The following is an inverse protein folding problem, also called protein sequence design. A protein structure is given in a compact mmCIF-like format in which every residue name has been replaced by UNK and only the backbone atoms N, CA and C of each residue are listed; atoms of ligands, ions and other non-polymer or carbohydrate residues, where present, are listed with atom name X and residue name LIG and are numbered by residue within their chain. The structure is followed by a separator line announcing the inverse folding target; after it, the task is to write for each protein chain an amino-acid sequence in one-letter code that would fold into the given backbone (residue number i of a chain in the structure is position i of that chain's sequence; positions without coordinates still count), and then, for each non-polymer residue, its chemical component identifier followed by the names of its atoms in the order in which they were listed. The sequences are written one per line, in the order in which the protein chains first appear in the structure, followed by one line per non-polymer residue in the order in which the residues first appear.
data_IF_074641581410
#
_entry.id   IF_074641581410
#
_cell.length_a   1.000
_cell.length_b   1.000
_cell.length_c   1.000
_cell.angle_alpha   90.00
_cell.angle_beta   90.00
_cell.angle_gamma   90.00
#
_symmetry.space_group_name_H-M   'P 1'
#
loop_
_entity.id
_entity.type
_entity.pdbx_description
1 polymer ?
#
# COMPACT_ATOMS: atom_id res chain seq x y z
N UNK A 1 -7.68 37.22 0.59
CA UNK A 1 -5.91 37.18 0.01
C UNK A 1 -6.14 35.57 -0.55
N UNK A 2 -5.11 35.54 -1.63
CA UNK A 2 -4.80 34.00 -1.74
C UNK A 2 -3.96 33.46 -1.40
N UNK A 3 -3.50 31.73 -0.96
CA UNK A 3 -2.67 31.42 -0.72
C UNK A 3 -1.26 30.96 -1.73
N UNK A 4 -0.59 31.55 -1.87
CA UNK A 4 0.64 30.98 -3.10
C UNK A 4 0.92 29.43 -2.72
N UNK A 5 1.05 28.50 -3.87
CA UNK A 5 1.89 27.17 -3.60
C UNK A 5 2.83 27.27 -5.05
N UNK A 6 3.60 26.35 -4.30
CA UNK A 6 4.60 25.57 -5.26
C UNK A 6 4.44 24.19 -6.05
N UNK A 7 4.34 24.09 -6.94
CA UNK A 7 4.26 21.97 -7.56
C UNK A 7 5.87 21.76 -7.55
N UNK A 8 6.30 20.99 -6.89
CA UNK A 8 7.82 20.06 -7.71
C UNK A 8 7.67 19.10 -8.42
N UNK A 9 7.73 19.16 -9.87
CA UNK A 9 7.41 18.40 -10.88
C UNK A 9 5.99 18.75 -11.18
N UNK A 10 5.66 18.62 -12.55
CA UNK A 10 4.62 18.61 -13.34
C UNK A 10 4.11 17.22 -14.24
N UNK A 11 4.24 16.34 -13.70
CA UNK A 11 3.77 14.80 -14.03
C UNK A 11 2.22 14.88 -14.49
N UNK A 12 1.95 13.58 -13.59
CA UNK A 12 0.33 12.90 -14.53
C UNK A 12 -0.45 13.71 -12.92
N UNK A 13 -0.05 13.24 -11.85
CA UNK A 13 -0.37 13.91 -10.66
C UNK A 13 -0.68 15.34 -10.53
N UNK A 14 0.41 15.87 -10.38
CA UNK A 14 0.59 17.50 -10.68
C UNK A 14 -0.56 17.83 -11.37
N UNK A 15 -0.39 17.90 -12.70
CA UNK A 15 -1.45 18.58 -13.85
C UNK A 15 -2.45 18.80 -13.21
N UNK A 16 -2.74 17.70 -12.77
CA UNK A 16 -4.44 17.20 -12.21
C UNK A 16 -4.70 18.33 -11.35
N UNK A 17 -3.55 18.70 -10.33
CA UNK A 17 -3.56 19.70 -8.80
C UNK A 17 -4.32 21.38 -9.54
N UNK A 18 -3.80 22.26 -10.23
CA UNK A 18 -4.71 23.30 -11.24
C UNK A 18 -5.54 23.08 -11.64
N UNK A 19 -5.99 22.02 -12.58
CA UNK A 19 -7.54 21.11 -12.91
C UNK A 19 -7.80 21.22 -11.81
N UNK A 20 -8.25 20.56 -10.63
CA UNK A 20 -8.95 20.71 -9.77
C UNK A 20 -9.08 22.06 -8.99
N UNK A 21 -8.07 22.76 -8.70
CA UNK A 21 -8.13 23.77 -8.20
C UNK A 21 -9.44 24.98 -9.10
N UNK A 22 -9.50 24.81 -10.25
CA UNK A 22 -10.02 25.58 -11.05
C UNK A 22 -11.72 25.18 -11.18
N UNK A 23 -11.75 23.90 -11.78
CA UNK A 23 -13.27 22.55 -11.61
C UNK A 23 -13.88 23.14 -10.37
N UNK A 24 -13.41 23.43 -9.23
CA UNK A 24 -14.19 22.78 -7.74
C UNK A 24 -13.39 24.42 -6.76
N UNK A 25 -13.42 25.55 -7.68
CA UNK A 25 -12.86 27.17 -6.97
C UNK A 25 -13.81 26.89 -5.77
N UNK A 26 -15.06 27.24 -5.84
CA UNK A 26 -15.79 27.22 -4.59
C UNK A 26 -15.91 26.91 -3.60
N UNK A 27 -16.16 25.23 -3.47
CA UNK A 27 -15.82 24.51 -2.74
C UNK A 27 -14.61 24.43 -1.92
N UNK A 28 -13.75 24.55 -2.85
CA UNK A 28 -12.15 24.66 -2.46
C UNK A 28 -11.99 25.78 -1.50
N UNK A 29 -12.61 26.99 -1.95
CA UNK A 29 -12.71 27.82 -1.32
C UNK A 29 -13.37 28.22 -0.04
N UNK A 30 -14.30 27.62 0.22
CA UNK A 30 -15.35 27.66 1.26
C UNK A 30 -14.44 26.75 2.18
N UNK A 31 -13.73 25.34 1.73
CA UNK A 31 -13.29 24.72 3.16
C UNK A 31 -12.03 25.17 3.05
N UNK A 32 -11.07 25.80 2.47
CA UNK A 32 -10.22 26.26 3.09
C UNK A 32 -10.23 27.71 3.42
N UNK A 33 -11.10 28.68 3.67
CA UNK A 33 -11.63 29.97 3.60
C UNK A 33 -10.35 31.28 3.03
N UNK A 34 -9.95 30.34 2.11
CA UNK A 34 -9.15 31.56 0.97
C UNK A 34 -8.90 30.52 -0.64
N UNK A 35 -8.41 31.72 -1.51
CA UNK A 35 -8.53 31.12 -2.39
C UNK A 35 -6.41 30.48 -2.69
N UNK A 36 -6.42 29.64 -3.71
CA UNK A 36 -5.06 29.26 -3.54
C UNK A 36 -4.71 29.22 -5.24
N UNK A 37 -3.31 29.85 -5.56
CA UNK A 37 -3.01 29.79 -6.44
C UNK A 37 -1.90 29.26 -6.83
N UNK A 38 -1.40 28.66 -7.60
CA UNK A 38 0.12 27.54 -7.98
C UNK A 38 0.73 29.25 -8.53
N UNK A 39 1.69 29.40 -7.72
CA UNK A 39 2.64 30.22 -8.14
C UNK A 39 3.73 30.19 -9.06
N UNK A 40 4.51 29.09 -8.48
CA UNK A 40 5.42 28.73 -9.16
C UNK A 40 5.59 26.71 -9.32
N UNK A 41 6.32 26.60 -10.33
CA UNK A 41 6.18 25.25 -11.32
C UNK A 41 7.81 24.99 -10.99
N UNK A 42 8.57 23.77 -10.21
CA UNK A 42 9.80 23.76 -10.63
C UNK A 42 9.67 22.22 -11.67
N UNK A 43 10.44 21.76 -12.67
CA UNK A 43 11.04 21.31 -13.46
C UNK A 43 12.21 20.87 -13.47
N UNK A 44 12.55 19.53 -14.29
CA UNK A 44 13.89 19.00 -14.22
C UNK A 44 14.93 20.08 -15.08
N UNK A 45 14.43 20.60 -15.78
CA UNK A 45 15.31 21.80 -16.77
C UNK A 45 14.88 22.29 -17.88
N UNK A 46 15.37 23.42 -18.66
CA UNK A 46 14.89 23.89 -19.87
C UNK A 46 14.50 23.56 -20.53
N UNK A 47 14.66 22.09 -21.39
CA UNK A 47 14.20 20.97 -22.37
C UNK A 47 12.58 20.73 -21.75
N UNK A 48 12.55 20.45 -20.68
CA UNK A 48 10.98 19.79 -20.00
C UNK A 48 10.24 21.73 -20.05
N UNK A 49 10.49 22.68 -19.63
CA UNK A 49 10.25 23.74 -19.42
C UNK A 49 9.74 24.25 -20.86
N UNK A 50 10.25 24.24 -21.53
CA UNK A 50 10.20 24.66 -23.08
C UNK A 50 9.14 23.45 -23.81
N UNK A 51 8.83 22.46 -23.38
CA UNK A 51 8.12 21.08 -23.95
C UNK A 51 6.64 21.04 -23.18
N UNK A 52 7.03 22.06 -22.11
CA UNK A 52 5.48 22.13 -21.36
C UNK A 52 4.78 23.60 -21.47
N UNK A 53 5.47 24.43 -21.64
CA UNK A 53 4.99 25.76 -22.72
C UNK A 53 4.29 25.82 -24.22
N UNK A 54 5.18 24.67 -24.73
CA UNK A 54 4.72 24.30 -25.97
C UNK A 54 3.31 23.48 -25.78
N UNK A 55 3.30 22.52 -24.97
CA UNK A 55 1.97 22.26 -24.65
C UNK A 55 0.77 22.76 -23.93
N UNK A 56 1.10 24.17 -24.32
CA UNK A 56 -0.23 25.53 -23.56
C UNK A 56 -0.71 25.43 -21.75
N UNK A 57 0.46 25.17 -21.68
CA UNK A 57 0.87 25.02 -20.05
C UNK A 57 1.64 26.31 -19.81
N UNK A 58 0.21 27.43 -19.15
CA UNK A 58 0.62 28.54 -18.59
C UNK A 58 1.11 28.95 -17.27
N UNK A 59 2.54 27.99 -17.24
CA UNK A 59 2.88 28.45 -15.33
C UNK A 59 4.16 29.02 -15.58
N UNK A 60 4.43 29.37 -14.40
CA UNK A 60 5.84 30.17 -13.87
C UNK A 60 6.28 29.27 -13.87
N UNK A 61 7.23 28.51 -15.01
CA UNK A 61 7.97 27.12 -14.63
C UNK A 61 9.48 27.65 -14.28
N UNK A 62 10.27 26.78 -13.45
CA UNK A 62 11.18 27.18 -12.86
C UNK A 62 12.12 25.91 -13.23
N UNK A 63 13.44 25.93 -12.81
CA UNK A 63 14.38 25.11 -12.87
C UNK A 63 15.22 25.03 -11.84
N UNK A 64 15.62 25.90 -10.86
CA UNK A 64 16.05 26.20 -10.09
C UNK A 64 14.85 26.31 -8.49
N UNK A 65 15.00 25.32 -7.89
CA UNK A 65 14.39 24.89 -6.11
C UNK A 65 14.81 26.18 -5.09
N UNK A 66 15.76 26.98 -5.37
CA UNK A 66 15.86 28.39 -5.09
C UNK A 66 15.09 28.75 -4.64
N UNK A 67 14.29 29.36 -6.29
CA UNK A 67 13.73 30.18 -6.66
C UNK A 67 12.49 30.20 -6.21
N UNK A 68 12.28 29.08 -5.35
CA UNK A 68 10.89 28.90 -4.81
C UNK A 68 11.43 29.19 -3.61
N UNK A 69 12.12 28.22 -2.76
CA UNK A 69 12.11 28.46 -1.34
C UNK A 69 12.61 29.65 -1.08
N UNK A 70 13.43 30.78 -1.26
CA UNK A 70 13.60 32.17 -1.26
C UNK A 70 12.26 33.24 -1.61
N UNK A 71 11.22 32.62 -2.15
CA UNK A 71 9.85 33.33 -2.08
C UNK A 71 9.36 33.56 -1.21
N UNK A 72 9.42 34.46 -0.35
CA UNK A 72 7.99 34.62 1.24
C UNK A 72 6.73 34.25 0.73
N UNK A 73 5.86 34.89 -0.42
CA UNK A 73 4.77 34.33 -0.82
C UNK A 73 4.24 32.87 -1.14
N UNK A 74 5.53 32.27 -1.05
CA UNK A 74 4.95 30.98 -1.51
C UNK A 74 4.85 30.46 0.12
N UNK A 75 3.79 29.49 0.28
CA UNK A 75 3.39 29.10 1.86
C UNK A 75 3.66 27.77 1.99
N UNK A 76 3.15 27.02 0.65
CA UNK A 76 2.96 25.53 0.72
C UNK A 76 3.72 25.29 -0.43
N UNK A 77 4.82 24.21 -0.27
CA UNK A 77 5.54 23.24 -1.41
C UNK A 77 4.72 21.74 -1.68
N UNK A 78 4.44 21.56 -2.79
CA UNK A 78 3.48 20.48 -3.02
C UNK A 78 4.56 19.33 -3.77
N UNK A 79 5.07 18.43 -3.67
CA UNK A 79 6.34 16.89 -3.98
C UNK A 79 5.24 16.09 -4.73
N UNK A 80 5.38 16.34 -6.10
CA UNK A 80 4.78 15.43 -7.04
C UNK A 80 5.76 14.83 -8.24
N UNK A 81 7.34 14.95 -7.36
CA UNK A 81 8.44 14.22 -8.43
C UNK A 81 8.32 12.87 -8.33
N UNK A 82 8.16 12.24 -7.62
CA UNK A 82 8.92 10.51 -7.02
C UNK A 82 10.34 10.55 -6.74
N UNK A 83 10.38 9.06 -6.63
CA UNK A 83 11.17 9.01 -5.96
C UNK A 83 11.98 8.91 -4.52
N UNK A 84 13.20 8.60 -4.29
CA UNK A 84 13.71 8.64 -2.90
C UNK A 84 14.46 10.70 -2.74
N UNK A 85 15.77 10.47 -3.75
CA UNK A 85 15.92 11.84 -4.14
C UNK A 85 15.62 12.41 -5.98
N UNK A 86 15.96 13.14 -5.68
CA UNK A 86 16.27 14.57 -4.83
C UNK A 86 14.88 15.05 -3.93
N UNK A 87 13.99 14.05 -4.22
CA UNK A 87 12.45 14.65 -3.33
C UNK A 87 12.73 14.63 -1.56
N UNK A 88 13.68 13.64 -0.65
CA UNK A 88 14.20 14.67 0.57
C UNK A 88 14.45 15.06 0.50
N UNK A 89 15.78 15.61 0.05
CA UNK A 89 16.54 16.83 -0.59
C UNK A 89 15.54 18.36 -0.70
N UNK A 90 14.73 18.41 -1.49
CA UNK A 90 13.49 19.44 -1.41
C UNK A 90 12.69 19.41 -0.76
N UNK A 91 12.64 18.27 0.11
CA UNK A 91 11.31 18.68 1.07
C UNK A 91 12.28 18.85 2.11
N UNK A 92 13.19 18.17 2.85
CA UNK A 92 13.83 18.81 4.19
C UNK A 92 13.90 20.18 4.06
N UNK A 93 14.43 20.61 2.86
CA UNK A 93 14.85 22.56 2.20
C UNK A 93 13.41 23.12 2.73
N UNK A 94 12.45 22.72 2.22
CA UNK A 94 11.37 23.43 2.49
C UNK A 94 10.62 23.56 4.07
N UNK A 95 11.33 22.34 4.13
CA UNK A 95 10.59 22.76 5.30
C UNK A 95 11.46 23.30 6.71
N UNK A 96 12.93 23.21 6.26
CA UNK A 96 13.89 24.65 7.07
C UNK A 96 14.03 25.64 6.55
N UNK A 97 13.02 25.80 5.51
CA UNK A 97 12.70 27.16 4.77
C UNK A 97 11.68 27.79 5.45
N UNK A 98 10.49 26.87 6.67
CA UNK A 98 9.34 27.31 6.94
C UNK A 98 8.23 27.12 6.17
N UNK A 99 8.57 26.16 4.97
CA UNK A 99 7.63 26.12 4.06
C UNK A 99 6.51 24.94 4.78
N UNK A 100 5.19 24.56 4.51
CA UNK A 100 4.52 23.74 4.75
C UNK A 100 4.96 22.75 3.55
N UNK A 101 4.37 21.37 3.79
CA UNK A 101 5.06 20.35 2.27
C UNK A 101 3.74 19.57 2.59
N UNK A 102 2.74 19.19 1.43
CA UNK A 102 2.36 18.20 0.61
C UNK A 102 2.96 17.45 0.04
N UNK A 103 3.35 15.59 0.30
CA UNK A 103 3.79 14.80 -0.61
C UNK A 103 2.76 13.65 -1.23
N UNK A 104 2.87 12.92 -2.11
CA UNK A 104 2.33 11.77 -2.26
C UNK A 104 3.25 10.47 -2.68
N UNK A 105 4.32 10.94 -1.87
CA UNK A 105 6.12 9.68 -2.45
C UNK A 105 5.97 8.78 -0.91
N UNK A 106 5.16 7.60 -1.21
CA UNK A 106 4.93 6.95 -0.32
C UNK A 106 6.31 6.31 0.08
N UNK A 107 7.40 6.04 -0.96
CA UNK A 107 8.47 5.21 -0.72
C UNK A 107 9.59 6.13 -0.21
N UNK A 108 9.21 7.60 -0.33
CA UNK A 108 10.01 8.40 0.77
C UNK A 108 9.68 8.28 2.02
N UNK A 109 8.54 7.74 1.85
CA UNK A 109 7.70 8.82 3.62
C UNK A 109 8.01 7.33 4.35
N UNK A 110 7.86 6.15 3.55
CA UNK A 110 8.41 5.06 4.22
C UNK A 110 9.72 4.49 4.82
N UNK A 111 10.38 5.48 4.32
CA UNK A 111 11.95 4.78 4.49
C UNK A 111 12.38 5.56 5.60
N UNK A 112 12.52 7.36 5.23
CA UNK A 112 12.49 8.56 5.23
C UNK A 112 11.01 9.44 6.69
N UNK A 113 10.41 9.21 6.49
CA UNK A 113 8.79 9.48 7.21
C UNK A 113 9.13 10.13 8.72
N UNK A 114 9.65 9.62 9.38
CA UNK A 114 9.88 9.66 10.95
C UNK A 114 10.99 11.08 10.80
N UNK A 115 12.12 11.03 10.12
CA UNK A 115 13.15 11.96 9.95
C UNK A 115 12.37 13.67 9.47
N UNK A 116 11.85 13.20 8.26
CA UNK A 116 10.98 14.00 7.78
C UNK A 116 9.36 15.02 8.51
N UNK A 117 9.39 14.44 9.31
CA UNK A 117 8.23 14.73 10.56
C UNK A 117 9.02 15.09 11.54
N UNK A 118 10.23 15.16 12.33
CA UNK A 118 10.63 15.44 13.01
C UNK A 118 11.24 16.87 12.47
N UNK A 119 11.66 17.15 10.97
CA UNK A 119 12.22 18.17 10.56
C UNK A 119 11.01 19.38 10.50
N UNK A 120 9.74 18.58 9.89
CA UNK A 120 8.79 19.29 9.99
C UNK A 120 8.66 19.72 11.69
N UNK A 121 8.12 19.30 12.48
CA UNK A 121 8.35 19.79 13.89
C UNK A 121 9.26 20.90 14.45
N UNK A 122 10.19 20.66 14.12
CA UNK A 122 10.65 21.75 14.73
C UNK A 122 11.35 22.59 14.08
N UNK A 123 10.75 23.29 12.77
CA UNK A 123 10.10 24.36 11.93
C UNK A 123 8.99 24.09 12.42
N UNK A 124 7.71 23.73 13.23
CA UNK A 124 6.96 24.54 13.40
C UNK A 124 5.84 23.99 12.08
N UNK A 125 6.05 23.27 11.43
CA UNK A 125 5.59 23.42 10.01
C UNK A 125 4.41 22.14 9.97
N UNK A 126 3.63 22.09 8.91
CA UNK A 126 3.12 20.65 8.28
C UNK A 126 3.19 19.92 7.08
N UNK A 127 3.31 18.58 7.38
CA UNK A 127 4.01 17.78 6.47
C UNK A 127 2.61 16.60 5.76
N UNK A 128 2.11 16.98 5.37
CA UNK A 128 0.40 16.22 4.52
C UNK A 128 1.12 14.90 3.49
N UNK A 129 0.31 13.91 3.62
CA UNK A 129 0.34 13.23 2.88
C UNK A 129 -0.37 11.92 2.32
N UNK A 130 -1.91 12.62 2.94
CA UNK A 130 -2.79 11.75 2.19
C UNK A 130 -3.04 10.73 1.04
N UNK A 131 -2.90 11.48 -0.11
CA UNK A 131 -2.03 10.66 -1.44
C UNK A 131 -1.48 9.74 -1.62
N UNK A 132 -0.22 9.65 -0.55
CA UNK A 132 0.96 8.26 -0.26
C UNK A 132 0.20 7.09 0.21
N UNK A 133 -0.96 6.89 0.35
CA UNK A 133 -1.35 5.36 0.86
C UNK A 133 -3.20 5.52 -0.40
N UNK A 134 -3.47 4.58 -0.92
CA UNK A 134 -4.37 4.16 -1.65
C UNK A 134 -4.64 5.48 -2.75
N UNK A 135 -3.80 6.27 -2.91
CA UNK A 135 -4.26 7.48 -4.05
C UNK A 135 -5.84 8.63 -3.57
N UNK A 136 -6.65 8.06 -4.55
CA UNK A 136 -7.68 8.68 -4.05
C UNK A 136 -8.73 8.20 -3.08
N UNK A 137 -8.53 7.12 -2.12
CA UNK A 137 -9.54 6.92 -1.00
C UNK A 137 -8.80 7.73 0.44
N UNK A 138 -9.44 8.68 0.74
CA UNK A 138 -8.69 9.37 1.77
C UNK A 138 -8.74 8.35 3.11
N UNK A 139 -8.01 7.51 2.66
CA UNK A 139 -8.08 6.80 5.00
C UNK A 139 -7.04 7.22 5.52
N UNK A 140 -5.93 7.54 5.28
CA UNK A 140 -5.25 8.16 6.91
C UNK A 140 -5.96 9.31 7.55
N UNK A 141 -6.40 10.08 6.44
CA UNK A 141 -7.78 11.53 7.47
C UNK A 141 -8.62 10.72 7.93
N UNK A 142 -8.98 9.27 7.14
CA UNK A 142 -10.53 9.03 8.03
C UNK A 142 -9.89 8.15 9.40
N UNK A 143 -8.88 7.44 9.73
CA UNK A 143 -8.33 6.52 10.74
C UNK A 143 -7.69 7.69 11.40
N UNK A 144 -7.49 8.71 10.97
CA UNK A 144 -6.62 10.01 12.33
C UNK A 144 -8.22 11.33 12.58
N UNK A 145 -8.80 10.94 11.74
CA UNK A 145 -10.35 12.29 12.54
C UNK A 145 -11.34 11.39 12.68
N UNK A 146 -11.66 10.33 11.64
CA UNK A 146 -12.97 9.93 11.90
C UNK A 146 -13.45 8.48 12.56
N UNK A 147 -12.32 7.96 12.95
CA UNK A 147 -11.96 6.89 13.73
C UNK A 147 -10.99 7.01 15.15
N UNK A 148 -10.78 8.47 15.13
CA UNK A 148 -10.13 8.55 16.21
C UNK A 148 -10.75 8.60 17.93
N UNK A 149 -12.00 7.67 17.95
CA UNK A 149 -12.63 7.41 19.35
C UNK A 149 -12.71 6.29 19.53
N UNK A 150 -12.13 5.12 18.28
CA UNK A 150 -12.51 4.04 17.86
C UNK A 150 -10.40 2.98 18.13
N UNK A 151 -11.29 1.93 18.97
CA UNK A 151 -9.48 1.15 18.68
C UNK A 151 -9.61 0.33 17.41
N UNK A 152 -8.92 0.24 16.42
CA UNK A 152 -8.51 -0.42 15.27
C UNK A 152 -7.60 -1.57 16.03
N UNK A 153 -8.05 -2.96 15.57
CA UNK A 153 -7.43 -4.16 15.70
C UNK A 153 -6.56 -4.61 14.26
N UNK A 154 -7.32 -4.30 13.39
CA UNK A 154 -6.92 -5.32 12.26
C UNK A 154 -7.29 -4.11 11.05
N UNK A 155 -5.83 -4.03 9.68
CA UNK A 155 -6.14 -3.30 8.75
C UNK A 155 -5.64 -3.96 7.75
N UNK A 156 -6.28 -4.61 6.56
CA UNK A 156 -6.49 -5.57 5.67
C UNK A 156 -6.54 -4.33 4.27
N UNK A 157 -5.20 -4.62 3.32
CA UNK A 157 -5.40 -3.83 2.31
C UNK A 157 -5.36 -4.35 1.16
N UNK A 158 -6.10 -4.03 -0.48
CA UNK A 158 -5.23 -4.68 -1.71
C UNK A 158 -5.32 -3.83 -2.07
N UNK A 159 -3.60 -2.58 -1.80
CA UNK A 159 -3.21 -1.77 -2.39
C UNK A 159 -2.42 -1.36 -3.22
N UNK A 160 -2.16 -1.98 -4.01
CA UNK A 160 -1.34 -1.92 -5.33
C UNK A 160 -2.38 -2.59 -6.57
N UNK A 161 -2.62 -1.53 -7.29
CA UNK A 161 -3.57 -1.69 -8.82
C UNK A 161 -3.25 -2.46 -9.72
N UNK A 162 -1.48 -2.70 -9.73
CA UNK A 162 -1.09 -3.62 -10.86
C UNK A 162 -1.06 -4.93 -10.52
N UNK A 163 -1.10 -5.19 -8.79
CA UNK A 163 -0.48 -6.96 -8.96
C UNK A 163 -2.38 -6.86 -8.80
N UNK A 164 -3.26 -6.05 -8.60
CA UNK A 164 -4.34 -6.26 -8.30
C UNK A 164 -5.36 -6.79 -9.80
N UNK A 165 -5.04 -6.05 -10.95
CA UNK A 165 -4.87 -6.13 -11.95
C UNK A 165 -4.47 -7.34 -12.03
N UNK A 166 -3.31 -8.10 -12.12
CA UNK A 166 -2.98 -9.30 -12.96
C UNK A 166 -3.43 -10.35 -11.63
N UNK A 167 -3.86 -10.44 -11.07
CA UNK A 167 -4.84 -11.22 -9.72
C UNK A 167 -5.86 -11.61 -10.76
N UNK A 168 -6.32 -10.35 -10.79
CA UNK A 168 -7.85 -10.37 -11.93
C UNK A 168 -8.24 -11.12 -12.70
N UNK A 169 -7.17 -10.53 -13.55
CA UNK A 169 -6.90 -11.45 -15.25
C UNK A 169 -6.51 -13.22 -14.96
N UNK A 170 -5.77 -13.78 -13.63
CA UNK A 170 -6.04 -15.25 -13.60
C UNK A 170 -6.92 -15.67 -12.56
N UNK A 171 -7.97 -14.84 -12.34
CA UNK A 171 -8.50 -15.52 -11.56
C UNK A 171 -9.76 -15.56 -12.13
N UNK A 172 -10.36 -14.72 -13.04
CA UNK A 172 -11.31 -14.27 -14.34
C UNK A 172 -11.15 -14.86 -15.26
N UNK A 173 -10.67 -14.83 -16.09
CA UNK A 173 -9.56 -15.43 -17.37
C UNK A 173 -9.07 -16.63 -17.60
N UNK A 174 -8.15 -17.04 -16.43
CA UNK A 174 -7.08 -18.14 -16.35
C UNK A 174 -5.79 -18.25 -16.93
N UNK A 175 -5.45 -16.83 -16.68
CA UNK A 175 -4.26 -16.06 -17.43
C UNK A 175 -3.02 -16.42 -17.03
N UNK A 176 -1.94 -17.19 -17.19
CA UNK A 176 -0.54 -16.97 -16.53
C UNK A 176 -0.41 -15.92 -16.40
N UNK A 177 0.47 -15.92 -15.20
CA UNK A 177 1.45 -14.84 -14.47
C UNK A 177 1.96 -13.95 -15.78
N UNK A 178 2.67 -14.38 -16.91
CA UNK A 178 3.50 -13.92 -18.03
C UNK A 178 2.23 -13.03 -18.98
N UNK A 179 1.42 -13.97 -19.29
CA UNK A 179 0.11 -12.44 -19.88
C UNK A 179 -0.57 -12.10 -19.58
N UNK A 180 -1.00 -12.46 -17.65
CA UNK A 180 -1.19 -11.15 -17.01
C UNK A 180 -0.53 -9.97 -16.75
N UNK A 181 1.07 -10.06 -16.92
CA UNK A 181 2.10 -8.92 -16.70
C UNK A 181 2.35 -8.18 -18.33
N UNK A 182 2.50 -8.90 -19.37
CA UNK A 182 2.60 -8.56 -20.43
C UNK A 182 1.26 -7.57 -20.74
N UNK A 183 0.16 -8.25 -20.95
CA UNK A 183 -1.17 -7.54 -20.42
C UNK A 183 -1.15 -5.68 -19.87
N UNK A 184 -0.85 -5.97 -18.51
CA UNK A 184 -0.62 -5.16 -17.64
C UNK A 184 0.29 -3.70 -18.21
N UNK A 185 1.75 -4.34 -19.20
CA UNK A 185 2.42 -3.73 -19.64
C UNK A 185 1.84 -2.59 -20.48
N UNK A 186 1.16 -3.33 -21.36
CA UNK A 186 0.52 -3.24 -23.01
C UNK A 186 0.08 -2.25 -22.42
N UNK A 187 -0.92 -2.09 -21.29
CA UNK A 187 -2.17 -1.16 -20.53
C UNK A 187 -1.42 -0.27 -19.74
N UNK A 188 -0.38 -0.21 -19.49
CA UNK A 188 0.75 1.10 -18.88
C UNK A 188 0.76 0.83 -17.18
N UNK A 189 -0.20 -0.12 -16.97
CA UNK A 189 -0.65 -0.21 -15.69
C UNK A 189 0.99 -0.72 -14.71
N UNK A 190 1.55 -1.31 -15.72
CA UNK A 190 2.96 -1.75 -14.88
C UNK A 190 4.12 -1.28 -15.84
N UNK A 191 4.98 -1.09 -15.58
CA UNK A 191 6.91 -0.19 -15.59
C UNK A 191 7.11 -1.45 -16.64
N UNK A 192 8.61 -1.50 -17.38
CA UNK A 192 9.25 -2.46 -17.69
C UNK A 192 9.73 -3.28 -16.41
N UNK A 193 10.54 -2.55 -15.62
CA UNK A 193 10.51 -3.49 -14.27
C UNK A 193 9.52 -3.19 -13.17
N UNK A 194 8.86 -4.11 -13.11
CA UNK A 194 7.04 -4.64 -12.28
C UNK A 194 7.58 -4.72 -10.74
N UNK A 195 9.23 -4.66 -10.86
CA UNK A 195 9.90 -5.68 -9.17
C UNK A 195 8.66 -5.04 -7.95
N UNK A 196 8.27 -3.46 -7.90
CA UNK A 196 7.76 -3.17 -6.53
C UNK A 196 6.71 -3.55 -6.97
N UNK A 197 5.62 -3.86 -7.70
CA UNK A 197 4.26 -4.15 -7.96
C UNK A 197 4.01 -6.00 -7.60
N UNK A 198 5.06 -6.49 -8.31
CA UNK A 198 4.83 -8.28 -8.64
C UNK A 198 5.57 -8.45 -7.15
N UNK A 199 6.73 -7.95 -6.41
CA UNK A 199 7.12 -8.48 -4.94
C UNK A 199 6.34 -7.92 -3.87
N UNK A 200 5.10 -7.13 -3.68
CA UNK A 200 4.77 -6.72 -2.83
C UNK A 200 5.32 -5.48 -2.60
N UNK A 201 6.52 -4.99 -2.53
CA UNK A 201 7.08 -3.61 -2.19
C UNK A 201 6.66 -2.68 -1.89
N UNK A 202 5.65 -1.96 -2.74
CA UNK A 202 4.91 -0.76 -3.08
C UNK A 202 3.59 -0.97 -2.51
N UNK A 203 3.38 -2.30 -1.73
CA UNK A 203 1.83 -2.42 -0.82
C UNK A 203 2.75 -2.48 0.38
N UNK A 204 3.94 -3.26 0.86
CA UNK A 204 4.75 -2.54 2.00
C UNK A 204 4.67 -1.43 2.49
N UNK A 205 5.14 -0.44 1.73
CA UNK A 205 5.44 0.91 1.34
C UNK A 205 4.29 1.42 2.38
N UNK A 206 3.07 1.23 1.71
CA UNK A 206 1.62 1.32 2.02
C UNK A 206 1.22 1.14 3.75
N UNK A 207 1.73 -0.52 3.72
CA UNK A 207 1.84 -0.72 5.32
C UNK A 207 2.27 -0.20 6.48
N UNK A 208 3.93 0.12 6.16
CA UNK A 208 4.57 1.09 6.67
C UNK A 208 3.73 1.97 7.42
N UNK A 209 3.19 3.24 6.47
CA UNK A 209 2.69 4.19 6.48
C UNK A 209 0.92 4.32 7.35
N UNK A 210 0.22 3.23 6.82
CA UNK A 210 -0.98 2.58 7.89
C UNK A 210 -0.82 2.23 9.27
N UNK A 211 0.32 1.37 9.55
CA UNK A 211 0.77 0.55 10.70
C UNK A 211 0.40 2.68 11.78
N UNK A 212 1.56 3.48 11.33
CA UNK A 212 1.57 4.74 12.05
C UNK A 212 -0.14 5.27 12.14
N UNK A 213 -0.74 5.21 11.40
CA UNK A 213 -2.08 5.94 11.59
C UNK A 213 -2.86 5.17 12.30
N UNK A 214 -2.77 3.46 12.46
CA UNK A 214 -3.84 3.23 12.70
C UNK A 214 -3.28 2.29 13.88
N UNK A 215 -2.16 2.29 14.44
CA UNK A 215 -1.52 1.93 15.70
C UNK A 215 -0.91 2.79 15.88
N UNK A 216 -0.38 4.24 15.56
CA UNK A 216 0.54 5.06 16.29
C UNK A 216 2.22 4.38 15.89
N UNK A 217 2.04 3.22 15.34
CA UNK A 217 3.82 2.53 15.31
C UNK A 217 4.47 3.11 14.32
N UNK A 218 5.55 3.62 14.35
CA UNK A 218 6.18 3.73 13.11
C UNK A 218 7.13 2.56 12.73
N UNK A 219 6.90 1.66 12.01
CA UNK A 219 7.34 0.05 11.86
C UNK A 219 8.45 0.60 10.93
N UNK A 220 9.30 -0.04 10.65
CA UNK A 220 10.59 -0.11 9.54
C UNK A 220 9.54 -0.54 8.26
N UNK A 221 10.40 -0.38 7.02
CA UNK A 221 10.39 -1.37 6.39
C UNK A 221 10.74 -3.02 6.02
N UNK A 222 11.60 -3.01 6.89
CA UNK A 222 11.94 -4.60 7.24
C UNK A 222 11.71 -5.05 8.18
N UNK A 223 10.65 -4.96 8.85
CA UNK A 223 9.52 -5.22 9.74
C UNK A 223 8.70 -5.88 8.60
N UNK A 224 8.46 -5.36 7.84
CA UNK A 224 6.97 -5.67 6.82
C UNK A 224 7.39 -7.07 6.36
N UNK A 225 7.23 -8.49 6.34
CA UNK A 225 7.04 -9.60 5.37
C UNK A 225 6.36 -9.23 4.38
N UNK A 226 7.13 -9.00 3.54
CA UNK A 226 6.32 -9.54 2.21
C UNK A 226 6.64 -10.53 0.89
N UNK A 227 5.91 -11.37 0.33
CA UNK A 227 5.49 -12.41 -0.58
C UNK A 227 5.04 -11.42 -1.70
N UNK A 228 5.62 -11.87 -3.09
CA UNK A 228 4.73 -11.11 -4.30
C UNK A 228 3.95 -12.80 -4.77
N UNK A 229 3.58 -12.10 -6.51
CA UNK A 229 2.72 -13.27 -6.89
C UNK A 229 3.68 -13.75 -7.92
N UNK A 230 4.51 -13.92 -7.93
CA UNK A 230 5.41 -13.82 -9.12
C UNK A 230 5.49 -15.62 -9.23
N UNK A 231 5.06 -16.39 -8.38
CA UNK A 231 4.73 -18.16 -7.82
C UNK A 231 3.62 -18.54 -7.94
N UNK A 232 2.50 -17.68 -8.34
CA UNK A 232 1.21 -18.19 -8.27
C UNK A 232 0.89 -18.25 -9.18
N UNK A 233 0.37 -19.85 -9.53
CA UNK A 233 -0.19 -20.48 -10.61
C UNK A 233 -1.39 -20.79 -11.09
N UNK A 234 -1.63 -20.54 -12.26
CA UNK A 234 -3.30 -21.26 -12.71
C UNK A 234 -3.89 -21.99 -11.91
N UNK A 235 -3.07 -23.16 -11.76
CA UNK A 235 -3.62 -24.22 -10.69
C UNK A 235 -4.12 -24.01 -9.21
N UNK A 236 -3.06 -23.09 -8.44
CA UNK A 236 -3.62 -22.64 -6.79
C UNK A 236 -4.52 -21.92 -7.45
N UNK A 237 -5.11 -20.86 -8.61
CA UNK A 237 -6.35 -20.35 -8.80
C UNK A 237 -7.31 -20.64 -8.61
N UNK A 238 -7.27 -22.12 -9.27
CA UNK A 238 -8.41 -22.98 -9.87
C UNK A 238 -8.90 -23.61 -8.66
N UNK A 239 -7.76 -24.39 -7.86
CA UNK A 239 -7.82 -24.70 -6.59
C UNK A 239 -8.94 -24.05 -5.41
N UNK A 240 -8.07 -22.29 -5.64
CA UNK A 240 -8.91 -21.17 -4.67
C UNK A 240 -10.02 -21.26 -4.90
N UNK A 241 -10.63 -21.13 -6.17
CA UNK A 241 -11.87 -21.02 -6.57
C UNK A 241 -13.11 -22.34 -6.62
N UNK A 242 -12.29 -23.48 -6.28
CA UNK A 242 -13.37 -24.48 -6.20
C UNK A 242 -13.74 -24.88 -4.22
N UNK A 243 -12.82 -24.40 -3.84
CA UNK A 243 -12.62 -24.25 -2.56
C UNK A 243 -13.35 -22.70 -2.56
N UNK A 244 -13.85 -22.24 -2.96
CA UNK A 244 -15.12 -21.47 -2.45
C UNK A 244 -13.67 -19.43 -1.92
N UNK A 245 -12.78 -19.84 -2.38
CA UNK A 245 -12.06 -18.47 -2.06
C UNK A 245 -11.47 -17.79 -3.52
N UNK A 246 -10.80 -16.83 -3.04
CA UNK A 246 -10.00 -15.75 -4.05
C UNK A 246 -8.89 -15.32 -4.18
N UNK A 247 -7.81 -15.64 -4.56
CA UNK A 247 -6.60 -15.06 -4.61
C UNK A 247 -6.93 -13.58 -4.71
N UNK A 248 -5.65 -13.15 -3.77
CA UNK A 248 -5.20 -11.40 -3.83
C UNK A 248 -4.28 -11.45 -3.32
N UNK A 249 -3.58 -10.02 -3.34
CA UNK A 249 -2.34 -9.85 -2.59
C UNK A 249 -2.82 -8.66 -1.77
N UNK A 250 -2.77 -9.46 -0.27
CA UNK A 250 -3.03 -8.34 0.93
C UNK A 250 -2.02 -8.30 1.59
N UNK A 251 -2.13 -6.53 1.66
CA UNK A 251 -1.58 -6.32 2.83
C UNK A 251 -1.96 -6.29 4.33
N UNK A 252 -1.43 -6.83 5.40
CA UNK A 252 -2.51 -6.87 6.27
C UNK A 252 -1.35 -6.28 7.40
N UNK A 253 -2.03 -5.78 8.64
CA UNK A 253 -1.61 -5.25 9.81
C UNK A 253 -2.58 -5.44 11.00
N UNK A 254 -2.12 -6.29 12.19
CA UNK A 254 -2.99 -6.88 13.41
C UNK A 254 -2.40 -6.56 14.45
N UNK A 255 -2.98 -6.19 15.68
CA UNK A 255 -2.48 -6.59 16.95
C UNK A 255 -3.02 -7.60 17.67
N UNK A 256 -1.62 -7.83 17.57
CA UNK A 256 -1.62 -9.28 18.57
C UNK A 256 -1.30 -9.29 20.19
N UNK A 257 -1.21 -10.51 21.21
CA UNK A 257 -0.99 -10.38 22.58
C UNK A 257 -0.02 -9.66 22.44
N UNK A 258 1.32 -9.49 21.77
CA UNK A 258 2.59 -9.48 21.97
C UNK A 258 3.03 -7.89 21.15
N UNK A 259 1.94 -7.46 20.53
CA UNK A 259 2.33 -6.22 19.51
C UNK A 259 1.78 -6.64 18.42
N UNK A 260 2.12 -5.85 17.41
CA UNK A 260 1.57 -5.37 15.70
C UNK A 260 2.45 -6.37 15.12
N UNK A 261 1.28 -7.41 14.24
CA UNK A 261 2.43 -8.20 13.09
C UNK A 261 1.63 -7.51 11.54
N UNK A 262 2.97 -7.01 10.78
CA UNK A 262 2.05 -6.20 9.57
C UNK A 262 3.36 -7.23 8.59
N UNK A 263 2.40 -7.59 7.39
CA UNK A 263 2.93 -8.40 6.26
C UNK A 263 2.24 -7.92 4.57
N UNK A 264 2.52 -8.56 3.99
CA UNK A 264 2.64 -8.53 2.44
C UNK A 264 2.35 -9.57 1.96
N UNK A 265 0.91 -10.45 1.92
CA UNK A 265 0.99 -12.04 1.20
C UNK A 265 0.38 -12.02 0.09
N UNK A 266 0.58 -12.97 -0.48
CA UNK A 266 -0.74 -13.91 -1.34
C UNK A 266 -1.86 -14.51 -0.57
N UNK A 267 -2.93 -14.00 -0.46
CA UNK A 267 -4.27 -14.53 0.49
C UNK A 267 -5.09 -15.12 -0.11
N UNK A 268 -5.74 -16.05 0.43
CA UNK A 268 -6.83 -17.07 -0.05
C UNK A 268 -8.61 -16.13 0.65
N UNK A 269 -8.87 -15.41 0.03
CA UNK A 269 -10.19 -14.79 0.52
C UNK A 269 -11.41 -15.61 0.12
N UNK A 270 -12.33 -15.96 1.33
CA UNK A 270 -13.57 -15.84 1.40
C UNK A 270 -14.08 -15.48 -0.02
N UNK A 271 -15.38 -15.93 -0.74
CA UNK A 271 -15.70 -15.20 -1.52
C UNK A 271 -16.98 -14.37 -0.95
N UNK A 272 -17.49 -14.03 -0.10
CA UNK A 272 -18.41 -13.53 0.99
C UNK A 272 -17.42 -12.26 1.54
N UNK A 273 -15.95 -12.33 1.67
CA UNK A 273 -15.27 -11.49 1.85
C UNK A 273 -15.00 -10.30 0.99
N UNK A 274 -15.24 -8.46 1.88
CA UNK A 274 -15.29 -7.59 0.84
C UNK A 274 -14.22 -7.17 0.05
N UNK A 275 -13.05 -7.68 -0.09
CA UNK A 275 -11.87 -7.39 -0.43
C UNK A 275 -11.86 -8.40 -1.84
N UNK A 276 -12.86 -9.57 -1.32
CA UNK A 276 -13.03 -10.39 -2.85
C UNK A 276 -13.46 -9.77 -3.85
N UNK A 277 -14.19 -8.75 -4.05
CA UNK A 277 -14.38 -7.85 -4.81
C UNK A 277 -13.79 -7.15 -5.42
N UNK A 278 -12.88 -6.89 -4.94
CA UNK A 278 -12.10 -5.45 -5.32
C UNK A 278 -11.41 -5.91 -6.55
N UNK A 279 -11.82 -5.80 -7.93
CA UNK A 279 -10.92 -6.27 -9.30
C UNK A 279 -10.28 -5.24 -10.01
N UNK A 280 -9.82 -5.26 -10.96
CA UNK A 280 -9.15 -4.74 -11.47
C UNK A 280 -7.96 -3.59 -11.12
N UNK A 281 -7.68 -2.16 -11.20
CA UNK A 281 -7.17 -1.75 -10.90
C UNK A 281 -7.76 -0.83 -10.03
N UNK A 282 -8.28 -1.22 -9.05
CA UNK A 282 -8.95 -0.88 -7.95
C UNK A 282 -8.12 -1.26 -6.55
N UNK A 283 -8.09 0.01 -5.88
CA UNK A 283 -7.48 -0.67 -4.26
C UNK A 283 -9.15 -0.45 -3.24
N UNK A 284 -8.80 -1.24 -2.43
CA UNK A 284 -9.38 -1.11 -1.05
C UNK A 284 -8.55 -1.35 0.48
N UNK A 285 -9.29 -0.67 0.91
CA UNK A 285 -8.53 -0.74 2.56
C UNK A 285 -9.59 -0.97 3.89
N UNK A 286 -9.71 -2.18 3.96
CA UNK A 286 -10.59 -2.86 4.85
C UNK A 286 -9.85 -2.56 6.61
N UNK A 287 -10.85 -2.03 7.29
CA UNK A 287 -10.51 -1.82 8.40
C UNK A 287 -11.62 -2.52 9.71
N UNK A 288 -10.90 -3.23 10.95
CA UNK A 288 -11.77 -3.69 11.73
C UNK A 288 -10.96 -3.09 13.35
N UNK A 289 -12.33 -2.97 13.56
CA UNK A 289 -12.35 -1.80 14.86
C UNK A 289 -13.41 -2.35 16.04
N UNK A 290 -12.79 -2.71 17.38
CA UNK A 290 -13.91 -2.42 18.34
C UNK A 290 -15.27 -1.56 18.42
N UNK A 291 -15.56 -0.69 18.20
CA UNK A 291 -16.56 0.21 17.89
C UNK A 291 -17.62 0.59 16.80
N UNK A 292 -16.87 0.40 15.59
CA UNK A 292 -17.47 0.06 13.90
C UNK A 292 -17.94 -1.34 13.70
N UNK A 293 -16.94 -1.85 14.46
CA UNK A 293 -16.56 -3.54 13.44
C UNK A 293 -16.04 -3.29 12.38
N UNK A 294 -16.69 -3.70 11.14
CA UNK A 294 -16.14 -3.79 9.82
C UNK A 294 -15.93 -2.58 8.88
N UNK A 295 -15.14 -1.68 8.69
CA UNK A 295 -15.37 -1.28 7.36
C UNK A 295 -14.54 -1.00 6.16
N UNK A 296 -15.05 -0.92 5.15
CA UNK A 296 -14.30 -1.12 4.20
C UNK A 296 -14.17 0.57 2.98
N UNK A 297 -12.87 0.87 2.55
CA UNK A 297 -12.61 1.85 1.84
C UNK A 297 -11.99 1.82 0.61
N UNK A 298 -13.14 1.97 -0.28
CA UNK A 298 -12.77 1.43 -1.86
C UNK A 298 -12.90 2.77 -2.58
N UNK A 299 -11.96 2.58 -3.67
CA UNK A 299 -11.68 3.69 -5.09
C UNK A 299 -10.37 3.24 -5.75
N UNK A 300 -10.19 4.29 -6.79
CA UNK A 300 -9.34 3.99 -7.50
C UNK A 300 -7.53 4.84 -6.38
N UNK A 301 -6.81 3.72 -6.60
CA UNK A 301 -5.27 3.76 -5.76
C UNK A 301 -4.46 4.35 -6.30
N UNK A 302 -4.67 5.13 -7.83
CA UNK A 302 -3.78 5.93 -8.53
C UNK A 302 -4.52 6.39 -9.45
N UNK A 303 -3.27 7.39 -10.38
CA UNK A 303 -4.31 7.98 -11.83
C UNK A 303 -4.28 9.73 -11.35
N UNK A 304 -4.64 10.78 -11.93
CA UNK A 304 -4.45 11.96 -11.99
C UNK A 304 -5.26 12.69 -11.26
N UNK A 305 -6.75 12.65 -11.57
CA UNK A 305 -7.51 13.34 -10.78
C UNK A 305 -7.80 12.43 -9.94
N UNK A 306 -7.57 11.59 -8.90
CA UNK A 306 -7.71 10.44 -7.97
C UNK A 306 -6.83 10.98 -7.03
N UNK A 307 -5.59 11.00 -7.12
CA UNK A 307 -4.78 11.46 -6.28
C UNK A 307 -4.73 12.65 -6.14
N UNK A 308 -4.76 13.31 -7.41
CA UNK A 308 -4.93 15.14 -7.16
C UNK A 308 -5.95 15.57 -6.03
N UNK A 309 -6.84 14.78 -5.99
CA UNK A 309 -7.94 15.29 -4.88
C UNK A 309 -7.41 14.95 -3.78
N UNK A 310 -6.66 13.67 -3.17
CA UNK A 310 -6.23 14.06 -2.07
C UNK A 310 -5.49 14.75 -1.74
N UNK A 311 -4.37 15.37 -2.94
CA UNK A 311 -3.22 16.70 -2.37
C UNK A 311 -3.90 17.43 -2.19
N UNK A 312 -4.72 18.10 -3.22
CA UNK A 312 -6.23 19.79 -2.92
C UNK A 312 -6.46 19.33 -1.72
N UNK A 313 -6.93 18.44 -1.01
CA UNK A 313 -7.70 17.86 0.17
C UNK A 313 -6.57 18.56 1.24
N UNK A 314 -5.79 17.76 1.05
CA UNK A 314 -4.45 18.12 1.78
C UNK A 314 -4.30 19.43 1.93
N UNK A 315 -3.89 20.73 0.27
CA UNK A 315 -3.29 21.60 0.67
C UNK A 315 -4.47 22.17 1.45
N UNK A 316 -5.84 22.38 1.15
CA UNK A 316 -7.27 22.70 1.54
C UNK A 316 -7.18 23.02 3.01
N UNK A 317 -6.43 21.88 3.54
CA UNK A 317 -6.89 21.92 5.14
C UNK A 317 -5.27 22.71 5.69
N UNK A 318 -4.22 22.71 5.18
CA UNK A 318 -3.40 23.18 5.89
C UNK A 318 -3.91 24.64 5.23
N UNK A 319 -3.93 25.45 4.50
CA UNK A 319 -4.52 26.45 4.30
C UNK A 319 -5.73 27.12 5.63
N UNK A 320 -6.73 25.98 5.73
CA UNK A 320 -7.69 26.57 6.42
C UNK A 320 -6.96 26.61 8.16
N UNK A 321 -5.99 25.32 8.65
CA UNK A 321 -5.32 25.43 9.79
C UNK A 321 -4.56 26.79 9.74
N UNK A 322 -4.13 27.74 9.13
CA UNK A 322 -3.46 29.00 8.39
C UNK A 322 -3.92 29.67 8.78
N UNK A 323 -5.07 29.48 8.71
CA UNK A 323 -6.21 30.75 8.84
C UNK A 323 -7.09 30.60 10.28
N UNK A 324 -6.91 29.71 10.75
CA UNK A 324 -7.71 28.95 12.28
C UNK A 324 -6.28 29.44 13.04
N UNK A 325 -5.00 29.31 12.82
CA UNK A 325 -3.95 30.04 13.43
C UNK A 325 -3.64 28.43 14.29
N UNK A 326 -4.14 27.33 13.74
CA UNK A 326 -3.87 26.09 14.29
C UNK A 326 -2.50 25.21 13.66
N UNK A 327 -2.15 25.83 12.74
CA UNK A 327 -0.88 25.14 11.80
C UNK A 327 0.20 24.53 12.76
N UNK A 328 0.98 23.86 12.55
CA UNK A 328 2.25 23.16 13.10
C UNK A 328 1.93 21.82 13.65
N UNK A 329 0.63 21.33 13.93
CA UNK A 329 0.38 19.92 14.19
C UNK A 329 0.73 19.17 13.14
N UNK A 330 1.21 17.84 14.03
CA UNK A 330 1.35 16.92 12.67
C UNK A 330 0.12 16.44 12.00
N UNK A 331 0.02 15.27 10.98
CA UNK A 331 -0.65 14.97 10.17
C UNK A 331 -1.53 13.67 11.17
N UNK A 332 -0.72 13.46 11.80
CA UNK A 332 -0.97 12.36 12.97
C UNK A 332 -0.26 12.79 14.09
N UNK A 333 -1.24 12.52 15.25
CA UNK A 333 -0.22 12.85 16.47
C UNK A 333 -0.30 11.95 17.53
N UNK A 334 -0.90 10.69 17.00
CA UNK A 334 -1.00 9.46 17.70
C UNK A 334 0.38 8.93 17.79
N UNK A 335 0.67 8.67 18.63
CA UNK A 335 2.36 8.05 18.71
C UNK A 335 2.18 6.56 20.17
N UNK A 336 3.09 5.55 19.45
CA UNK A 336 3.49 5.07 20.31
C UNK A 336 4.61 4.54 20.41
N UNK A 337 5.64 3.68 21.62
CA UNK A 337 6.84 2.85 20.95
C UNK A 337 6.16 2.10 20.00
N UNK A 338 6.91 1.55 19.05
CA UNK A 338 7.18 0.39 18.02
C UNK A 338 7.26 -1.07 18.87
N UNK A 339 6.04 -1.88 18.65
CA UNK A 339 6.44 -2.93 19.48
C UNK A 339 5.78 -4.30 18.41
N UNK A 340 6.74 -5.07 18.59
CA UNK A 340 6.61 -6.10 17.23
C UNK A 340 6.17 -7.35 17.56
N UNK A 341 4.94 -7.92 17.36
CA UNK A 341 4.41 -9.10 17.39
C UNK A 341 5.41 -10.03 17.83
N UNK A 342 5.35 -11.22 18.31
CA UNK A 342 6.23 -12.28 18.68
C UNK A 342 5.48 -13.45 17.36
N UNK A 343 6.24 -14.31 16.69
CA UNK A 343 5.81 -15.21 15.92
C UNK A 343 4.66 -16.06 16.25
N UNK A 344 5.25 -16.73 17.91
CA UNK A 344 3.74 -17.55 18.46
C UNK A 344 2.70 -17.19 18.51
N UNK A 345 2.42 -15.47 18.41
CA UNK A 345 0.98 -14.88 18.82
C UNK A 345 1.03 -14.71 17.26
N UNK A 346 1.19 -14.41 16.09
CA UNK A 346 0.87 -14.26 14.75
C UNK A 346 0.35 -15.58 14.23
N UNK A 347 -1.06 -15.72 14.15
CA UNK A 347 -1.86 -16.56 13.33
C UNK A 347 -2.76 -16.77 12.38
N UNK A 348 -2.32 -17.38 11.55
CA UNK A 348 -3.34 -18.24 10.08
C UNK A 348 -3.82 -19.33 10.27
N UNK A 349 -4.74 -19.35 9.16
CA UNK A 349 -4.77 -20.85 8.05
C UNK A 349 -3.86 -20.52 7.44
N UNK A 350 -3.21 -21.14 6.75
CA UNK A 350 -2.38 -21.33 5.50
C UNK A 350 -2.74 -22.67 4.62
N UNK A 351 -2.88 -22.34 3.33
CA UNK A 351 -2.33 -23.26 2.10
C UNK A 351 -1.34 -23.79 1.91
N UNK A 352 -0.84 -24.96 1.77
CA UNK A 352 0.14 -25.90 1.17
C UNK A 352 0.26 -25.85 -0.10
N UNK A 353 0.50 -26.30 -0.94
CA UNK A 353 0.72 -26.80 -2.46
C UNK A 353 2.02 -27.53 -2.30
N UNK A 354 1.87 -29.28 -2.16
CA UNK A 354 3.04 -29.90 -2.34
C UNK A 354 2.81 -30.97 -3.81
N UNK A 355 4.29 -31.27 -4.21
CA UNK A 355 4.12 -32.19 -5.46
C UNK A 355 4.46 -33.07 -4.55
N UNK A 356 4.42 -34.59 -4.50
CA UNK A 356 4.79 -35.95 -3.62
C UNK A 356 4.49 -37.13 -4.44
N UNK A 357 5.35 -38.45 -4.54
CA UNK A 357 5.28 -39.48 -5.37
C UNK A 357 4.12 -39.95 -5.39
N UNK A 358 3.38 -40.14 -6.47
CA UNK A 358 1.76 -41.23 -6.18
C UNK A 358 1.86 -42.74 -6.21
N UNK A 359 2.21 -42.52 -4.84
CA UNK A 359 2.63 -43.98 -4.31
C UNK A 359 1.82 -43.79 -2.73
N UNK A 360 1.70 -45.49 -2.50
CA UNK A 360 1.25 -45.25 -1.21
C UNK A 360 1.42 -45.22 0.23
N UNK A 361 1.30 -44.67 0.88
CA UNK A 361 1.98 -43.83 2.19
C UNK A 361 2.08 -42.50 2.37
N UNK A 362 2.54 -41.91 1.21
CA UNK A 362 3.04 -40.71 1.02
C UNK A 362 1.94 -39.81 1.96
N UNK A 363 0.36 -39.63 1.94
CA UNK A 363 -0.40 -38.99 2.60
C UNK A 363 -0.21 -39.02 4.20
N UNK A 364 0.10 -40.04 4.45
CA UNK A 364 0.67 -40.24 5.88
C UNK A 364 1.92 -39.53 6.06
N UNK A 365 2.90 -39.83 5.54
CA UNK A 365 3.83 -39.50 5.98
C UNK A 365 3.77 -37.95 5.79
N UNK A 366 3.27 -36.68 4.93
CA UNK A 366 2.95 -35.64 5.25
C UNK A 366 2.04 -35.26 6.37
N UNK A 367 1.22 -35.98 6.85
CA UNK A 367 0.37 -35.99 8.20
C UNK A 367 0.87 -36.07 9.40
N UNK A 368 2.23 -37.01 9.55
CA UNK A 368 3.35 -37.45 10.56
C UNK A 368 3.97 -35.97 10.50
N UNK A 369 4.68 -35.14 9.40
CA UNK A 369 5.38 -34.09 9.68
C UNK A 369 4.82 -33.17 9.66
N UNK A 370 3.31 -32.87 9.72
CA UNK A 370 2.53 -31.68 10.40
C UNK A 370 2.02 -31.76 11.63
N UNK A 371 2.02 -33.00 12.33
CA UNK A 371 1.42 -33.60 13.30
C UNK A 371 2.66 -33.54 14.29
N UNK A 372 3.62 -34.13 13.83
CA UNK A 372 4.90 -33.73 14.84
C UNK A 372 5.16 -31.67 14.77
N UNK A 373 4.29 -30.96 14.20
CA UNK A 373 4.56 -29.70 14.59
C UNK A 373 3.24 -28.86 15.52
N UNK A 374 2.20 -30.39 15.61
CA UNK A 374 1.04 -30.22 16.08
C UNK A 374 -0.05 -29.42 15.56
N UNK A 375 -0.04 -29.12 13.99
CA UNK A 375 -0.60 -28.77 13.20
C UNK A 375 -1.79 -30.05 12.47
N UNK A 376 -3.02 -29.13 12.73
CA UNK A 376 -3.97 -30.51 12.15
C UNK A 376 -4.42 -29.83 10.74
N UNK A 377 -5.15 -30.69 10.16
CA UNK A 377 -5.72 -29.85 8.67
C UNK A 377 -7.39 -29.93 8.84
N UNK A 378 -7.67 -28.39 7.84
CA UNK A 378 -8.62 -27.99 7.83
C UNK A 378 -9.38 -28.83 6.83
N UNK A 379 -8.54 -28.78 5.83
CA UNK A 379 -8.64 -29.77 4.46
C UNK A 379 -7.83 -30.20 3.67
N UNK A 380 -7.89 -31.25 3.32
CA UNK A 380 -6.78 -32.12 2.24
C UNK A 380 -7.40 -32.28 0.72
N UNK A 381 -6.79 -31.97 -0.12
CA UNK A 381 -7.19 -32.44 -1.71
C UNK A 381 -5.97 -33.38 -2.02
N UNK A 382 -5.99 -34.06 -3.06
CA UNK A 382 -5.14 -34.40 -3.80
C UNK A 382 -5.75 -34.54 -5.41
N UNK A 383 -5.03 -34.28 -6.04
CA UNK A 383 -5.47 -33.79 -7.78
C UNK A 383 -3.99 -34.50 -8.68
N UNK A 384 -4.71 -34.80 -9.44
CA UNK A 384 -3.90 -35.18 -10.96
C UNK A 384 -2.99 -35.72 -10.54
N UNK A 385 -2.47 -36.31 -11.72
CA UNK A 385 -0.99 -36.93 -12.13
C UNK A 385 -0.37 -36.20 -12.97
N UNK A 386 1.11 -36.23 -13.00
CA UNK A 386 1.61 -35.20 -13.62
C UNK A 386 3.52 -36.51 -13.52
N UNK A 387 3.12 -37.03 -14.53
CA UNK A 387 4.63 -37.87 -14.26
C UNK A 387 5.01 -39.09 -13.10
N UNK A 388 4.26 -39.78 -12.62
CA UNK A 388 4.29 -40.29 -11.53
C UNK A 388 4.46 -39.59 -9.96
N UNK A 389 3.62 -38.35 -9.99
CA UNK A 389 3.67 -37.38 -8.64
C UNK A 389 1.80 -37.02 -8.52
N UNK A 390 1.62 -36.81 -8.04
CA UNK A 390 0.24 -36.20 -7.54
C UNK A 390 0.32 -34.60 -6.37
N UNK A 391 -0.46 -34.24 -6.76
CA UNK A 391 -0.67 -32.71 -6.27
C UNK A 391 -1.16 -32.83 -4.71
N UNK A 392 -0.44 -32.41 -3.78
CA UNK A 392 -1.37 -32.94 -2.54
C UNK A 392 -1.74 -31.22 -1.58
N UNK A 393 -3.00 -30.87 -1.66
CA UNK A 393 -3.10 -29.12 -1.39
C UNK A 393 -3.63 -29.72 0.29
N UNK A 394 -3.17 -28.93 1.26
CA UNK A 394 -3.38 -28.44 2.54
C UNK A 394 -3.71 -27.21 3.20
N UNK A 395 -5.15 -27.36 3.84
CA UNK A 395 -5.57 -26.31 4.29
C UNK A 395 -5.56 -26.23 5.73
N UNK A 396 -4.44 -25.92 6.91
CA UNK A 396 -4.64 -26.14 8.11
C UNK A 396 -5.69 -25.26 8.95
N UNK A 397 -6.00 -25.54 9.61
CA UNK A 397 -6.88 -25.07 10.93
C UNK A 397 -5.30 -23.87 11.81
N UNK A 398 -5.92 -22.64 12.38
CA UNK A 398 -4.61 -21.71 13.17
C UNK A 398 -3.49 -22.55 13.45
N UNK A 399 -2.28 -22.09 12.75
CA UNK A 399 -1.41 -21.99 12.82
C UNK A 399 -0.51 -20.97 13.41
N UNK A 400 0.34 -20.66 14.37
CA UNK A 400 1.65 -19.69 14.17
C UNK A 400 2.70 -19.58 13.34
N UNK A 401 3.22 -18.45 13.24
CA UNK A 401 4.50 -18.33 12.31
C UNK A 401 5.73 -19.18 12.74
N UNK A 402 5.56 -19.37 13.43
CA UNK A 402 6.75 -20.53 13.95
C UNK A 402 7.01 -22.05 13.42
N UNK A 403 5.44 -22.30 13.70
CA UNK A 403 4.81 -23.35 13.24
C UNK A 403 4.99 -23.59 11.78
N UNK A 404 4.38 -22.16 10.67
CA UNK A 404 4.33 -22.64 9.64
C UNK A 404 5.86 -22.54 8.81
N UNK A 405 6.86 -21.95 9.65
CA UNK A 405 8.55 -21.79 9.27
C UNK A 405 9.17 -22.89 9.56
N UNK A 406 8.74 -23.75 10.74
CA UNK A 406 9.18 -25.56 11.02
C UNK A 406 8.69 -26.61 10.23
N UNK A 407 7.74 -25.98 9.59
CA UNK A 407 7.14 -27.07 8.76
C UNK A 407 7.33 -27.22 7.64
N UNK A 408 7.51 -25.59 7.10
CA UNK A 408 8.56 -25.26 5.76
C UNK A 408 9.81 -25.68 5.43
N UNK A 409 10.20 -25.93 6.63
CA UNK A 409 11.84 -26.49 6.51
C UNK A 409 11.56 -27.76 6.65
N UNK A 410 10.59 -28.43 7.17
CA UNK A 410 10.47 -30.29 7.34
C UNK A 410 10.36 -30.60 6.31
N UNK A 411 9.35 -29.76 5.39
CA UNK A 411 8.90 -30.60 4.27
C UNK A 411 10.21 -29.98 2.96
N UNK A 412 10.83 -29.02 2.88
CA UNK A 412 12.17 -28.82 2.26
C UNK A 412 13.17 -29.95 2.68
N UNK A 413 13.18 -30.28 3.61
CA UNK A 413 14.32 -31.40 3.98
C UNK A 413 14.00 -32.81 3.84
N UNK A 414 12.63 -33.09 3.21
CA UNK A 414 12.42 -34.91 2.44
C UNK A 414 12.47 -34.47 1.41
N UNK A 415 13.34 -35.02 0.55
CA UNK A 415 13.47 -35.38 -1.21
C UNK A 415 12.38 -35.61 -1.97
N UNK A 416 11.51 -36.47 -1.48
CA UNK A 416 10.41 -36.87 -1.95
C UNK A 416 9.30 -35.73 -2.04
N UNK A 417 9.27 -34.58 -1.49
CA UNK A 417 8.05 -33.71 -1.21
C UNK A 417 8.87 -32.33 -1.69
N UNK A 418 8.02 -31.89 -2.91
CA UNK A 418 7.91 -30.12 -3.12
C UNK A 418 7.13 -29.13 -3.07
N UNK A 419 7.82 -28.18 -1.97
CA UNK A 419 6.63 -27.30 -1.27
C UNK A 419 6.65 -26.59 -2.98
N UNK A 420 5.35 -26.72 -3.05
CA UNK A 420 5.19 -25.60 -4.51
C UNK A 420 4.97 -23.84 -4.30
N UNK A 421 4.28 -23.88 -3.19
CA UNK A 421 3.30 -23.09 -2.90
C UNK A 421 2.88 -23.01 -1.26
N UNK A 422 2.78 -21.61 -1.13
CA UNK A 422 2.31 -21.56 0.74
C UNK A 422 1.38 -20.20 0.56
N UNK A 423 0.25 -20.31 1.09
CA UNK A 423 -0.26 -19.02 1.02
C UNK A 423 -1.12 -18.81 2.06
N UNK A 424 -1.48 -17.26 2.71
CA UNK A 424 -2.56 -17.15 3.95
C UNK A 424 -3.43 -17.38 3.76
N UNK A 425 -4.93 -18.29 4.53
CA UNK A 425 -6.14 -18.43 3.81
C UNK A 425 -7.11 -17.53 5.43
N UNK A 426 -7.63 -16.77 4.87
CA UNK A 426 -8.26 -15.84 5.85
C UNK A 426 -10.03 -16.28 5.74
N UNK A 427 -10.18 -16.52 7.27
CA UNK A 427 -11.52 -17.11 7.20
C UNK A 427 -11.08 -17.56 8.88
N UNK A 428 -12.30 -18.12 9.26
CA UNK A 428 -12.17 -18.93 10.78
C UNK A 428 -11.17 -20.36 10.86
#
# INVERSE_FOLDING_TARGET
MSVKIALLGFGTVASGVPFLLKENKEKIVQAAQSEIEVAKVLVKDDQEKARLLEAGNDFNFVTNIDEILSDKDITIVVELMGRIEPAKTFITRALEAGKHVVTANKDLLAVHGAELLEVAKAHNVALYYEAAVAGGIPILRTLVNSLASDKITRVLGVVNGTSNFMMTKMVTEGWSYEDALAEAQRLGFAESDPTNDVDGIDAAYKMVILSQFAFGMNVKFEDVGHQGIRNITPEDVAVAQELGYVVKLVGSIEETASGIAAEVTPTFLPKTHPLASVNGVMNAVFVESIGIGESMYYGPGAGQKPTATSVVADIARIVRRLNDGTIGKAFNEYSRPVVLAKPEDVKANYYFSILAPDSKGQVLKLAELFNAEDISFKQILQDGKQEGKARVVIITHKINKAQLENITSALKGVAEFELLNTFKVLGD
#
